data_IF_792116277082
#
_entry.id   IF_792116277082
#
_cell.length_a   1.000
_cell.length_b   1.000
_cell.length_c   1.000
_cell.angle_alpha   90.00
_cell.angle_beta   90.00
_cell.angle_gamma   90.00
#
_symmetry.space_group_name_H-M   'P 1'
#
loop_
_entity.id
_entity.type
_entity.pdbx_description
1 polymer ?
#
# COMPACT_ATOMS: atom_id res chain seq x y z
N UNK A 1 4.47 23.21 -18.75
CA UNK A 1 3.57 23.05 -18.65
C UNK A 1 2.45 22.36 -19.33
N UNK A 2 3.04 20.83 -19.89
CA UNK A 2 2.21 20.27 -20.74
C UNK A 2 0.76 19.50 -20.44
N UNK A 3 -0.28 19.91 -21.09
CA UNK A 3 -1.16 19.55 -20.53
C UNK A 3 -2.04 18.30 -21.08
N UNK A 4 -2.30 17.40 -20.30
CA UNK A 4 -2.69 15.83 -20.34
C UNK A 4 -3.94 16.14 -21.16
N UNK A 5 -4.00 16.31 -22.67
CA UNK A 5 -5.34 16.48 -23.31
C UNK A 5 -6.57 15.63 -23.35
N UNK A 6 -6.12 14.21 -23.10
CA UNK A 6 -7.35 13.17 -23.19
C UNK A 6 -6.75 12.22 -22.83
N UNK A 7 -7.26 11.69 -22.00
CA UNK A 7 -6.96 10.52 -21.34
C UNK A 7 -7.99 9.40 -22.33
N UNK A 8 -7.64 8.37 -22.31
CA UNK A 8 -8.07 7.33 -23.61
C UNK A 8 -9.59 6.75 -23.91
N UNK A 9 -10.04 7.38 -22.35
CA UNK A 9 -11.41 6.61 -22.73
C UNK A 9 -12.12 8.18 -22.20
N UNK A 10 -13.37 7.81 -21.95
CA UNK A 10 -14.46 9.07 -22.74
C UNK A 10 -15.21 8.98 -20.84
N UNK A 11 -15.37 7.37 -20.45
CA UNK A 11 -16.14 7.13 -19.44
C UNK A 11 -15.49 5.80 -18.48
N UNK A 12 -15.37 6.15 -17.13
CA UNK A 12 -15.13 4.92 -16.48
C UNK A 12 -16.02 4.03 -16.26
N UNK A 13 -15.05 2.56 -16.64
CA UNK A 13 -15.98 1.40 -16.96
C UNK A 13 -16.54 0.16 -15.58
N UNK A 14 -17.69 -0.28 -15.25
CA UNK A 14 -17.95 -1.17 -14.35
C UNK A 14 -17.87 -2.40 -14.40
N UNK A 15 -16.06 -3.11 -14.89
CA UNK A 15 -15.89 -4.36 -14.65
C UNK A 15 -14.53 -4.45 -14.37
N UNK A 16 -14.40 -6.04 -13.95
CA UNK A 16 -12.93 -6.10 -13.51
C UNK A 16 -12.15 -6.13 -14.66
N UNK A 17 -11.27 -5.55 -14.18
CA UNK A 17 -10.02 -5.68 -15.40
C UNK A 17 -9.98 -6.51 -16.28
N UNK A 18 -10.37 -6.51 -17.61
CA UNK A 18 -9.75 -7.57 -18.66
C UNK A 18 -10.16 -6.40 -20.03
N UNK A 19 -9.39 -5.43 -20.15
CA UNK A 19 -9.24 -4.49 -21.28
C UNK A 19 -8.16 -4.07 -21.15
N UNK A 20 -7.15 -4.37 -22.28
CA UNK A 20 -6.13 -3.18 -22.36
C UNK A 20 -6.10 -1.69 -22.51
N UNK A 21 -7.35 -1.07 -21.87
CA UNK A 21 -7.67 0.24 -22.57
C UNK A 21 -8.15 0.90 -21.49
N UNK A 22 -8.62 0.95 -20.36
CA UNK A 22 -9.05 2.15 -19.14
C UNK A 22 -9.98 1.45 -18.05
N UNK A 23 -9.32 1.54 -16.63
CA UNK A 23 -10.06 2.11 -15.56
C UNK A 23 -11.38 1.40 -14.94
N UNK A 24 -11.15 0.60 -14.53
CA UNK A 24 -12.60 0.03 -13.70
C UNK A 24 -13.07 0.84 -12.32
N UNK A 25 -14.23 1.10 -12.05
CA UNK A 25 -14.82 1.26 -10.62
C UNK A 25 -14.22 0.84 -9.33
N UNK A 26 -13.46 -0.26 -9.59
CA UNK A 26 -12.68 -1.00 -8.38
C UNK A 26 -11.27 -1.41 -8.95
N UNK A 27 -10.19 -1.01 -9.61
CA UNK A 27 -8.66 -1.96 -10.34
C UNK A 27 -8.65 -2.60 -9.19
N UNK A 28 -7.95 -4.02 -9.62
CA UNK A 28 -7.62 -4.71 -8.28
C UNK A 28 -6.01 -4.15 -8.47
N UNK A 29 -5.19 -5.31 -7.81
CA UNK A 29 -4.05 -4.55 -6.75
C UNK A 29 -3.35 -4.64 -8.20
N UNK A 30 -2.89 -6.23 -8.16
CA UNK A 30 -1.76 -6.64 -8.79
C UNK A 30 -2.06 -6.41 -9.97
N UNK A 31 -3.35 -5.74 -10.65
CA UNK A 31 -2.82 -4.86 -12.01
C UNK A 31 -2.58 -3.41 -11.62
N UNK A 32 -2.56 -2.98 -10.49
CA UNK A 32 -2.25 -1.42 -10.42
C UNK A 32 -0.82 -1.83 -10.25
N UNK A 33 -0.17 -2.98 -9.44
CA UNK A 33 1.64 -3.20 -9.37
C UNK A 33 2.07 -3.33 -10.35
N UNK A 34 1.18 -4.00 -11.09
CA UNK A 34 2.08 -4.44 -12.89
C UNK A 34 2.34 -3.46 -13.23
N UNK A 35 1.06 -2.40 -13.75
CA UNK A 35 1.26 -1.20 -14.64
C UNK A 35 2.69 -0.16 -13.75
N UNK A 36 2.64 0.16 -12.91
CA UNK A 36 3.39 0.53 -11.84
C UNK A 36 4.97 0.23 -12.01
N UNK A 37 4.84 -1.27 -11.93
CA UNK A 37 6.24 -1.68 -12.69
C UNK A 37 6.68 -1.86 -14.04
N UNK A 38 5.85 -1.43 -14.85
CA UNK A 38 5.74 -1.71 -16.52
C UNK A 38 6.42 -0.31 -16.72
N UNK A 39 5.61 0.93 -15.59
CA UNK A 39 5.99 2.14 -15.93
C UNK A 39 7.61 2.15 -15.77
N UNK A 40 8.32 1.62 -14.24
CA UNK A 40 9.16 1.79 -13.43
C UNK A 40 9.95 0.64 -14.41
N UNK A 41 10.02 0.60 -15.72
CA UNK A 41 10.85 -0.65 -16.50
C UNK A 41 10.95 0.17 -17.66
N UNK A 42 10.44 1.39 -17.84
CA UNK A 42 10.20 1.82 -19.27
C UNK A 42 11.99 2.07 -19.37
N UNK A 43 12.07 2.51 -20.88
CA UNK A 43 13.34 2.82 -21.35
C UNK A 43 13.96 4.30 -20.79
N UNK A 44 12.30 5.30 -20.83
CA UNK A 44 12.46 6.26 -20.27
C UNK A 44 13.50 6.66 -19.25
N UNK A 45 14.22 7.21 -18.70
CA UNK A 45 14.74 7.02 -17.16
C UNK A 45 14.62 8.27 -16.23
N UNK A 46 13.64 9.57 -17.28
CA UNK A 46 13.18 10.40 -16.25
C UNK A 46 11.43 9.70 -15.50
N UNK A 47 10.82 8.90 -16.28
CA UNK A 47 9.86 8.14 -16.23
C UNK A 47 10.52 7.01 -15.24
N UNK A 48 11.37 6.28 -15.34
CA UNK A 48 11.85 5.22 -14.34
C UNK A 48 11.91 6.20 -12.94
N UNK A 49 13.09 7.38 -12.61
CA UNK A 49 12.98 7.86 -11.65
C UNK A 49 11.71 8.41 -11.18
N UNK A 50 11.06 8.96 -11.85
CA UNK A 50 9.49 9.31 -11.33
C UNK A 50 8.61 8.02 -10.71
N UNK A 51 8.61 7.00 -11.02
CA UNK A 51 8.29 6.03 -10.19
C UNK A 51 9.14 5.77 -9.41
N UNK A 52 10.15 5.40 -9.09
CA UNK A 52 11.18 5.05 -8.35
C UNK A 52 11.21 6.37 -7.17
N UNK A 53 10.65 7.24 -7.05
CA UNK A 53 10.50 8.46 -6.02
C UNK A 53 9.40 8.38 -5.34
N UNK A 54 8.38 8.07 -6.36
CA UNK A 54 6.99 7.15 -6.10
C UNK A 54 6.48 6.82 -5.00
N UNK A 55 7.42 5.54 -5.42
CA UNK A 55 7.62 4.06 -4.46
C UNK A 55 8.28 4.16 -3.04
N UNK A 56 9.60 4.68 -3.27
CA UNK A 56 10.47 4.71 -2.43
C UNK A 56 11.43 6.01 -2.24
N UNK A 57 10.33 7.11 -1.50
CA UNK A 57 10.52 8.55 -1.19
C UNK A 57 11.90 8.87 -0.74
N UNK A 58 12.85 7.81 0.04
CA UNK A 58 14.12 7.69 0.67
C UNK A 58 15.29 7.61 -0.01
N UNK A 59 14.85 7.23 -1.19
CA UNK A 59 15.95 6.55 -2.56
C UNK A 59 16.26 7.86 -2.92
N UNK A 60 17.72 8.55 -2.98
CA UNK A 60 18.39 9.28 -3.75
C UNK A 60 19.26 9.43 -4.81
N UNK A 61 19.97 10.49 -5.28
CA UNK A 61 20.47 10.41 -6.38
C UNK A 61 22.07 9.84 -5.79
N UNK A 62 22.10 10.17 -4.52
CA UNK A 62 23.71 9.66 -3.93
C UNK A 62 23.81 7.71 -3.56
N UNK A 63 22.04 7.89 -3.80
CA UNK A 63 22.04 6.01 -3.32
C UNK A 63 22.52 5.31 -4.96
N UNK A 64 22.49 5.92 -5.79
CA UNK A 64 22.53 5.56 -7.64
C UNK A 64 24.08 4.67 -7.86
N UNK A 65 23.94 3.66 -7.86
CA UNK A 65 25.20 3.11 -8.79
C UNK A 65 25.67 3.62 -10.13
N UNK A 66 26.91 4.67 -10.35
CA UNK A 66 27.31 4.98 -11.28
C UNK A 66 26.30 6.18 -12.13
N UNK A 67 25.45 6.86 -11.15
CA UNK A 67 24.46 7.65 -11.43
C UNK A 67 22.79 6.73 -12.53
N UNK A 68 23.73 5.55 -12.11
CA UNK A 68 22.19 5.14 -13.23
C UNK A 68 21.00 4.54 -12.01
N UNK A 69 19.76 4.97 -13.41
CA UNK A 69 18.32 4.82 -12.63
C UNK A 69 18.03 3.49 -12.70
N UNK A 70 17.47 3.08 -11.46
CA UNK A 70 17.40 1.51 -11.39
C UNK A 70 15.94 0.86 -12.16
N UNK A 71 15.79 -0.24 -11.80
CA UNK A 71 14.13 -0.62 -12.34
C UNK A 71 13.54 -0.90 -11.36
N UNK A 72 12.03 -0.98 -12.00
CA UNK A 72 11.16 -1.74 -10.53
C UNK A 72 10.31 -3.00 -11.03
N UNK A 73 10.26 -3.49 -10.16
CA UNK A 73 9.71 -5.41 -10.72
C UNK A 73 8.94 -5.83 -9.76
N UNK A 74 7.49 -6.11 -10.19
CA UNK A 74 6.53 -7.00 -9.52
C UNK A 74 7.20 -8.37 -8.46
N UNK A 75 7.29 -8.55 -7.43
CA UNK A 75 7.23 -9.75 -6.85
C UNK A 75 6.45 -10.24 -6.53
N UNK A 76 5.94 -11.26 -7.43
CA UNK A 76 4.61 -12.52 -7.31
C UNK A 76 4.76 -12.68 -6.40
N UNK A 77 5.32 -13.32 -5.59
CA UNK A 77 5.61 -14.02 -3.65
C UNK A 77 5.80 -12.72 -3.19
N UNK A 78 6.89 -11.98 -3.30
CA UNK A 78 7.07 -11.06 -2.48
C UNK A 78 6.53 -9.74 -2.15
N UNK A 79 7.05 -8.79 -1.66
CA UNK A 79 6.90 -7.19 -2.03
C UNK A 79 6.21 -6.93 -2.90
N UNK A 80 5.15 -6.09 -2.78
CA UNK A 80 4.50 -5.80 -4.50
C UNK A 80 5.48 -5.24 -5.62
N UNK A 81 6.11 -4.54 -4.76
CA UNK A 81 7.72 -3.60 -5.49
C UNK A 81 8.93 -3.79 -4.58
N UNK A 82 9.98 -3.80 -5.93
CA UNK A 82 11.47 -3.84 -5.88
C UNK A 82 11.97 -2.79 -6.51
N UNK A 83 12.76 -1.95 -6.35
CA UNK A 83 13.52 -0.51 -7.04
C UNK A 83 15.14 -2.26 -6.97
N UNK A 84 15.45 -2.45 -8.30
CA UNK A 84 16.93 -3.33 -8.48
C UNK A 84 17.60 -3.05 -9.72
N UNK A 85 18.90 -2.74 -10.21
CA UNK A 85 19.50 -3.37 -11.06
C UNK A 85 19.81 -4.78 -11.47
N UNK A 86 19.01 -4.96 -12.72
CA UNK A 86 18.58 -6.40 -12.75
C UNK A 86 19.78 -6.82 -13.34
N UNK A 87 20.86 -6.38 -13.76
CA UNK A 87 21.79 -6.94 -14.59
C UNK A 87 23.19 -7.91 -13.57
N UNK A 88 22.94 -6.36 -12.37
CA UNK A 88 24.09 -7.38 -10.89
C UNK A 88 22.79 -7.91 -10.17
N UNK A 89 21.80 -7.43 -9.99
CA UNK A 89 20.95 -8.08 -8.72
C UNK A 89 20.92 -6.89 -7.65
N UNK A 90 21.33 -6.12 -7.91
CA UNK A 90 21.68 -5.31 -6.52
C UNK A 90 20.38 -4.52 -6.24
N UNK A 91 19.68 -4.93 -5.18
CA UNK A 91 18.40 -4.18 -4.66
C UNK A 91 18.81 -3.18 -4.02
N UNK A 92 17.88 -1.82 -4.16
CA UNK A 92 17.98 -0.23 -3.84
C UNK A 92 17.16 -0.02 -2.66
N UNK A 93 15.56 -0.91 -2.98
CA UNK A 93 14.41 -0.63 -1.89
C UNK A 93 12.74 -1.20 -2.23
N UNK A 94 12.34 -1.54 -1.40
CA UNK A 94 11.28 -2.24 -1.60
C UNK A 94 10.02 -1.24 -0.87
N UNK A 95 8.59 -1.86 -1.63
CA UNK A 95 7.68 -1.42 -0.99
C UNK A 95 6.11 -1.85 -1.66
N UNK A 96 5.42 -2.02 -0.39
CA UNK A 96 3.89 -2.66 -0.25
C UNK A 96 3.41 -1.59 -0.35
N UNK A 97 2.29 -2.11 -1.29
CA UNK A 97 0.78 -1.37 -1.26
C UNK A 97 -0.40 -1.92 -0.04
N UNK A 98 -0.66 -0.79 0.57
CA UNK A 98 -1.60 -1.21 1.53
C UNK A 98 -3.02 -0.50 1.23
N UNK A 99 -3.95 -1.06 0.50
CA UNK A 99 -5.43 -0.83 0.25
C UNK A 99 -6.00 -0.57 1.31
N UNK A 100 -6.99 0.03 0.94
CA UNK A 100 -8.20 0.44 2.33
C UNK A 100 -9.10 -0.52 2.17
N UNK A 101 -9.30 -1.18 3.21
CA UNK A 101 -9.79 -2.49 3.61
C UNK A 101 -9.50 -3.54 2.96
N UNK A 102 -7.99 -3.68 2.62
CA UNK A 102 -7.47 -5.15 2.64
C UNK A 102 -7.06 -5.23 4.35
N UNK A 103 -7.52 -6.75 4.55
CA UNK A 103 -6.90 -7.79 5.63
C UNK A 103 -5.19 -6.99 5.37
N UNK A 104 -4.66 -6.69 6.49
CA UNK A 104 -3.05 -7.04 6.15
C UNK A 104 -2.93 -8.61 6.13
N UNK A 105 -2.51 -9.41 4.90
CA UNK A 105 -2.17 -10.52 5.01
C UNK A 105 -1.11 -11.22 6.05
N UNK A 106 -1.27 -11.83 6.45
CA UNK A 106 -0.44 -13.05 7.26
C UNK A 106 0.27 -13.46 6.57
N UNK A 107 1.81 -13.47 6.29
CA UNK A 107 2.51 -14.17 5.45
C UNK A 107 3.35 -15.18 6.23
N UNK A 108 3.89 -16.69 5.82
CA UNK A 108 5.01 -17.27 6.18
C UNK A 108 5.97 -17.09 6.45
N UNK A 109 6.36 -17.58 7.93
CA UNK A 109 7.83 -17.88 8.68
C UNK A 109 7.74 -16.70 9.59
N UNK A 110 7.68 -17.36 10.88
CA UNK A 110 7.97 -17.20 11.95
C UNK A 110 9.08 -15.88 12.57
N UNK A 111 10.56 -16.74 11.17
CA UNK A 111 11.82 -16.48 11.22
C UNK A 111 12.24 -14.83 11.32
N UNK A 112 11.03 -14.11 10.96
CA UNK A 112 11.44 -12.74 10.43
C UNK A 112 11.90 -11.85 11.14
N UNK A 113 11.37 -12.20 12.91
CA UNK A 113 11.42 -11.30 13.82
C UNK A 113 12.27 -11.55 14.45
N UNK A 114 13.34 -12.79 14.23
CA UNK A 114 14.54 -13.39 14.94
C UNK A 114 15.45 -12.33 13.79
N UNK A 115 15.39 -12.40 13.16
CA UNK A 115 16.40 -11.81 11.47
C UNK A 115 16.57 -10.44 11.88
N UNK A 116 15.44 -9.25 12.13
CA UNK A 116 15.75 -8.20 11.97
C UNK A 116 15.00 -7.62 13.26
N UNK A 117 15.75 -7.84 14.44
CA UNK A 117 15.43 -6.92 15.76
C UNK A 117 15.27 -4.97 15.50
N UNK A 118 16.11 -5.13 14.18
CA UNK A 118 15.33 -3.04 14.14
C UNK A 118 13.99 -3.17 13.49
N UNK A 119 12.91 -4.04 13.54
CA UNK A 119 12.07 -3.88 12.70
C UNK A 119 11.19 -3.73 13.58
N UNK A 120 11.07 -4.08 14.92
CA UNK A 120 9.86 -3.63 15.63
C UNK A 120 10.27 -3.80 17.25
N UNK A 121 9.50 -3.05 18.25
CA UNK A 121 9.68 -2.73 19.58
C UNK A 121 8.81 -3.83 20.34
N UNK A 122 9.31 -5.31 21.01
CA UNK A 122 8.77 -5.78 21.44
C UNK A 122 8.57 -5.51 23.17
N UNK A 123 7.24 -6.10 23.52
CA UNK A 123 7.07 -6.83 25.13
C UNK A 123 8.35 -7.12 25.54
N UNK A 124 9.00 -7.33 26.46
CA UNK A 124 9.74 -7.75 27.56
C UNK A 124 9.14 -9.36 27.65
N UNK A 125 10.32 -10.52 27.05
CA UNK A 125 10.49 -11.71 26.86
C UNK A 125 9.17 -12.29 25.72
N UNK A 126 8.97 -11.61 24.52
CA UNK A 126 8.41 -11.57 23.68
C UNK A 126 9.90 -12.62 22.79
N UNK A 127 10.87 -12.19 22.62
CA UNK A 127 11.60 -12.39 21.36
C UNK A 127 12.25 -13.84 22.09
N UNK A 128 12.45 -13.82 23.51
CA UNK A 128 12.71 -14.69 24.03
C UNK A 128 11.55 -15.96 24.00
N UNK A 129 10.50 -15.75 24.03
CA UNK A 129 9.48 -16.77 23.78
C UNK A 129 9.28 -17.29 22.48
N UNK A 130 9.97 -16.52 21.33
CA UNK A 130 9.69 -16.57 20.04
C UNK A 130 11.20 -17.68 19.54
N UNK A 131 11.68 -17.56 20.18
CA UNK A 131 12.95 -18.03 19.74
C UNK A 131 13.69 -19.52 20.44
N UNK A 132 12.45 -19.59 21.69
CA UNK A 132 12.16 -20.95 22.62
C UNK A 132 11.34 -21.45 21.66
N UNK A 133 10.35 -21.61 20.59
CA UNK A 133 9.37 -21.85 19.75
C UNK A 133 9.58 -22.17 17.97
N UNK A 134 10.76 -21.52 18.10
CA UNK A 134 11.63 -21.40 16.39
C UNK A 134 11.07 -22.48 15.60
N UNK A 135 11.05 -23.67 16.29
CA UNK A 135 10.98 -25.08 15.34
C UNK A 135 9.39 -25.05 15.35
N UNK A 136 8.71 -25.02 15.84
CA UNK A 136 6.91 -25.39 16.03
C UNK A 136 6.75 -23.83 14.80
N UNK A 137 6.90 -22.64 15.24
CA UNK A 137 6.63 -21.66 14.48
C UNK A 137 7.29 -21.89 13.20
N UNK A 138 7.93 -21.99 12.51
CA UNK A 138 8.33 -22.39 11.70
C UNK A 138 8.28 -23.68 10.78
N UNK A 139 7.43 -24.62 11.68
CA UNK A 139 6.75 -25.73 10.61
C UNK A 139 5.62 -25.15 10.00
N UNK A 140 5.73 -25.25 9.11
CA UNK A 140 4.70 -25.67 7.58
C UNK A 140 3.21 -25.84 8.04
N UNK A 141 2.96 -26.64 9.23
CA UNK A 141 1.55 -26.68 9.66
C UNK A 141 1.96 -27.26 11.40
N UNK A 142 1.17 -26.80 12.54
CA UNK A 142 1.49 -27.17 13.47
C UNK A 142 0.16 -27.55 14.44
N UNK A 143 -0.34 -28.12 15.15
CA UNK A 143 -1.09 -28.31 15.80
C UNK A 143 -1.49 -27.14 16.99
N UNK A 144 -2.76 -27.38 17.42
CA UNK A 144 -3.06 -26.45 19.06
C UNK A 144 -2.02 -26.91 20.21
N UNK A 145 -2.42 -27.90 20.47
CA UNK A 145 -1.31 -28.50 21.39
C UNK A 145 0.27 -28.32 21.37
N UNK A 146 0.77 -27.76 20.18
CA UNK A 146 2.43 -27.43 19.71
C UNK A 146 2.45 -26.19 20.36
N UNK A 147 1.19 -24.70 20.90
CA UNK A 147 1.23 -24.36 20.87
C UNK A 147 0.48 -23.19 22.03
N UNK A 148 0.24 -24.65 23.28
CA UNK A 148 -0.27 -24.28 24.04
C UNK A 148 -0.03 -23.45 24.96
N UNK A 149 1.23 -23.32 25.09
CA UNK A 149 1.72 -21.68 26.28
C UNK A 149 2.16 -20.75 25.76
N UNK A 150 2.10 -20.62 24.22
CA UNK A 150 2.14 -19.19 24.25
C UNK A 150 1.58 -17.83 24.59
N UNK A 151 1.92 -17.17 24.70
CA UNK A 151 0.99 -15.65 25.59
C UNK A 151 0.71 -14.89 24.40
N UNK A 152 1.45 -14.95 23.38
CA UNK A 152 1.16 -14.02 22.53
C UNK A 152 1.15 -14.44 21.15
N UNK A 153 1.21 -15.23 20.49
CA UNK A 153 0.78 -16.01 18.98
C UNK A 153 -0.45 -15.94 18.47
N UNK A 154 -0.40 -15.25 17.42
CA UNK A 154 -1.88 -15.30 16.28
C UNK A 154 -1.80 -16.27 14.81
N UNK A 155 -2.66 -17.17 15.04
CA UNK A 155 -2.36 -18.35 14.06
C UNK A 155 -4.00 -18.33 13.26
N UNK A 156 -3.62 -19.18 11.97
CA UNK A 156 -4.79 -19.49 10.82
C UNK A 156 -5.04 -20.90 10.97
N UNK A 157 -6.32 -20.99 11.05
CA UNK A 157 -6.50 -22.86 10.77
C UNK A 157 -6.31 -23.10 9.14
N UNK A 158 -5.79 -23.92 8.86
CA UNK A 158 -5.69 -24.50 7.40
C UNK A 158 -6.01 -25.86 7.05
N UNK A 159 -5.75 -26.88 5.67
CA UNK A 159 -6.01 -28.18 6.07
C UNK A 159 -4.99 -28.85 6.80
N UNK A 160 -4.99 -29.44 7.29
CA UNK A 160 -4.31 -30.34 8.02
C UNK A 160 -3.41 -29.98 9.57
N UNK A 161 -3.56 -28.76 9.83
CA UNK A 161 -3.03 -27.99 11.34
C UNK A 161 -3.68 -26.41 11.17
N UNK A 162 -2.96 -25.73 11.74
CA UNK A 162 -2.75 -24.31 12.51
C UNK A 162 -1.61 -23.73 11.31
N UNK A 163 -1.52 -22.60 11.21
CA UNK A 163 -0.18 -22.18 10.23
C UNK A 163 -0.09 -20.40 11.33
N UNK A 164 1.35 -19.71 11.74
CA UNK A 164 1.70 -18.59 11.77
C UNK A 164 0.98 -17.58 11.19
N UNK A 165 0.40 -16.48 11.54
CA UNK A 165 0.13 -15.55 10.43
C UNK A 165 0.70 -14.18 11.69
N UNK A 166 1.76 -13.55 10.86
CA UNK A 166 2.74 -12.78 11.15
C UNK A 166 2.12 -11.36 9.78
N UNK A 167 2.51 -10.31 9.77
CA UNK A 167 1.59 -9.58 9.00
C UNK A 167 3.27 -9.44 8.28
N UNK A 168 2.98 -9.51 6.58
CA UNK A 168 3.78 -9.77 5.67
C UNK A 168 5.26 -8.55 5.50
N UNK A 169 4.80 -7.33 5.78
CA UNK A 169 6.15 -6.71 5.91
C UNK A 169 7.14 -6.88 6.74
N UNK A 170 7.20 -7.73 7.50
CA UNK A 170 8.03 -8.21 8.55
C UNK A 170 8.66 -9.24 7.34
N UNK A 171 8.08 -10.41 7.04
CA UNK A 171 8.52 -11.13 6.05
C UNK A 171 9.30 -10.11 4.92
N UNK A 172 9.51 -9.49 4.33
CA UNK A 172 9.48 -8.76 2.97
C UNK A 172 10.79 -8.36 3.88
N UNK A 173 10.78 -7.59 4.53
CA UNK A 173 11.92 -6.65 4.91
C UNK A 173 12.89 -7.88 4.88
N UNK A 174 12.55 -8.80 6.44
CA UNK A 174 13.19 -10.06 6.66
C UNK A 174 14.22 -10.88 5.65
N UNK A 175 13.59 -10.95 4.01
CA UNK A 175 14.07 -11.45 3.17
C UNK A 175 15.03 -10.93 2.64
N UNK A 176 15.15 -9.46 2.96
CA UNK A 176 16.34 -8.88 2.35
C UNK A 176 17.22 -8.45 3.92
N UNK A 177 17.55 -9.26 4.43
CA UNK A 177 18.25 -9.04 6.17
C UNK A 177 18.07 -7.73 6.57
N UNK A 178 16.86 -7.09 6.68
CA UNK A 178 16.89 -5.83 7.87
C UNK A 178 17.66 -4.36 6.77
N UNK A 179 18.35 -4.79 5.43
CA UNK A 179 19.09 -4.08 4.71
C UNK A 179 18.87 -2.27 4.55
N UNK A 180 17.75 -2.33 4.23
CA UNK A 180 16.80 -1.41 3.76
C UNK A 180 15.06 -0.98 4.26
N UNK A 181 14.53 0.38 4.12
CA UNK A 181 12.97 -0.16 4.81
C UNK A 181 12.31 -0.60 4.05
N UNK A 182 11.55 -1.11 4.34
CA UNK A 182 10.40 -1.57 3.61
C UNK A 182 8.91 0.06 3.37
N UNK A 183 9.34 0.65 2.40
CA UNK A 183 8.35 1.27 2.36
C UNK A 183 6.82 0.80 2.13
N UNK A 184 5.77 1.33 2.98
CA UNK A 184 4.65 1.32 2.79
C UNK A 184 3.31 2.30 2.05
N UNK A 185 3.06 2.24 0.88
CA UNK A 185 2.04 3.01 0.25
C UNK A 185 1.10 2.74 0.61
N UNK A 186 0.70 3.46 1.78
CA UNK A 186 -0.95 3.55 1.81
C UNK A 186 -1.84 3.98 1.52
N UNK A 187 -2.78 3.66 0.92
CA UNK A 187 -4.44 4.42 0.58
C UNK A 187 -4.57 5.29 2.34
N UNK A 188 -4.43 4.74 3.25
CA UNK A 188 -5.39 5.46 4.59
C UNK A 188 -4.49 7.07 5.03
N UNK A 189 -3.24 6.69 4.61
CA UNK A 189 -2.07 7.99 5.24
C UNK A 189 -2.23 7.64 6.57
N UNK A 190 -2.14 6.52 7.63
CA UNK A 190 -2.26 6.33 8.61
C UNK A 190 -0.83 5.61 8.69
N UNK A 191 -0.38 5.55 10.48
CA UNK A 191 0.90 5.07 10.59
C UNK A 191 1.01 3.46 10.51
N UNK A 192 2.08 3.08 10.26
CA UNK A 192 2.21 1.23 10.19
C UNK A 192 1.50 0.63 10.81
N UNK A 193 1.82 1.22 12.57
CA UNK A 193 0.73 0.66 13.33
C UNK A 193 -0.57 0.25 13.41
N UNK A 194 -0.87 1.76 13.35
CA UNK A 194 -2.80 1.94 12.83
C UNK A 194 -2.76 0.43 11.54
N UNK A 195 -2.44 1.02 10.58
CA UNK A 195 -2.56 0.08 9.21
C UNK A 195 -2.52 -1.81 9.98
N UNK A 196 -1.78 -2.16 10.68
CA UNK A 196 -1.68 -2.86 11.39
C UNK A 196 -2.52 -3.29 12.47
N UNK A 197 -2.86 -2.51 13.57
CA UNK A 197 -3.30 -2.55 14.59
C UNK A 197 -5.19 -2.84 14.49
N UNK A 198 -5.69 -1.84 12.89
CA UNK A 198 -7.38 -2.01 13.43
C UNK A 198 -7.28 -3.37 12.89
N UNK A 199 -7.85 -4.47 13.92
CA UNK A 199 -8.48 -5.71 13.58
C UNK A 199 -9.21 -5.95 15.32
N UNK A 200 -10.65 -5.08 14.96
CA UNK A 200 -11.94 -5.25 15.37
C UNK A 200 -11.41 -5.25 17.54
N UNK A 201 -12.74 -5.90 17.95
CA UNK A 201 -12.78 -5.69 19.51
C UNK A 201 -12.59 -6.80 19.98
N UNK A 202 -12.11 -8.12 19.23
CA UNK A 202 -11.26 -9.36 19.32
C UNK A 202 -10.05 -9.56 18.84
N UNK A 203 -9.30 -8.01 18.59
CA UNK A 203 -7.98 -8.20 17.83
C UNK A 203 -7.40 -8.67 18.93
N UNK A 204 -6.17 -9.87 19.33
CA UNK A 204 -5.52 -10.38 20.21
C UNK A 204 -4.63 -9.24 20.26
N UNK A 205 -3.97 -9.47 21.71
CA UNK A 205 -2.56 -8.72 22.33
C UNK A 205 -1.55 -8.28 21.46
N UNK A 206 -1.09 -7.85 20.99
CA UNK A 206 0.12 -7.42 20.30
C UNK A 206 1.15 -6.97 20.89
N UNK A 207 2.46 -8.07 21.14
CA UNK A 207 3.41 -7.87 21.75
C UNK A 207 4.50 -6.91 20.99
N UNK A 208 4.28 -5.95 20.26
CA UNK A 208 5.32 -5.47 19.66
C UNK A 208 4.40 -4.34 19.08
N UNK A 209 5.57 -3.35 18.63
CA UNK A 209 4.82 -2.38 17.95
C UNK A 209 6.05 -1.90 16.76
N UNK A 210 5.66 -1.35 15.57
CA UNK A 210 6.39 -1.62 14.42
C UNK A 210 6.61 0.24 14.53
N UNK A 211 8.43 0.00 13.86
CA UNK A 211 9.21 1.28 13.91
C UNK A 211 9.11 1.84 12.60
N UNK A 212 8.79 3.30 12.63
CA UNK A 212 8.51 3.89 11.65
C UNK A 212 9.61 3.70 10.38
N UNK A 213 11.06 4.35 10.95
CA UNK A 213 12.09 4.03 10.04
C UNK A 213 12.64 2.92 9.52
N UNK A 214 11.81 1.48 10.06
CA UNK A 214 11.87 0.40 9.07
C UNK A 214 10.62 0.15 8.06
N UNK A 215 9.34 0.75 8.78
CA UNK A 215 8.60 0.40 7.73
C UNK A 215 8.04 2.34 7.17
N UNK A 216 8.61 3.15 6.78
CA UNK A 216 7.86 4.78 6.47
C UNK A 216 7.24 4.31 5.25
N UNK A 217 5.69 4.89 5.98
CA UNK A 217 4.45 5.05 5.10
C UNK A 217 4.37 6.39 4.67
N UNK A 218 4.21 6.26 3.32
CA UNK A 218 3.38 7.39 2.48
C UNK A 218 2.23 7.29 1.89
N UNK A 219 1.84 8.76 1.88
CA UNK A 219 -0.27 8.38 1.51
C UNK A 219 0.02 8.12 -0.20
N UNK A 220 -0.92 7.32 -0.55
CA UNK A 220 -1.42 7.92 -2.02
C UNK A 220 -1.40 9.55 -2.51
N UNK A 221 -1.55 10.08 -1.53
CA UNK A 221 -0.97 11.91 -2.35
C UNK A 221 -0.29 11.83 -2.39
N UNK A 222 0.97 11.29 -1.43
CA UNK A 222 1.89 11.14 -1.10
C UNK A 222 2.71 11.65 -2.68
N UNK A 223 2.46 9.89 -3.10
CA UNK A 223 2.94 9.36 -4.22
C UNK A 223 2.32 9.98 -5.19
N UNK A 224 1.59 10.41 -5.58
CA UNK A 224 1.05 11.20 -6.70
C UNK A 224 1.57 12.58 -6.92
N UNK A 225 2.13 13.63 -5.08
CA UNK A 225 2.39 14.57 -6.14
C UNK A 225 4.30 14.45 -5.88
N UNK A 226 4.87 13.34 -5.97
CA UNK A 226 5.94 13.05 -5.96
C UNK A 226 6.31 12.67 -7.39
N UNK A 227 5.48 11.86 -8.13
CA UNK A 227 5.29 11.86 -9.45
C UNK A 227 4.87 13.03 -9.95
N UNK A 228 3.94 13.61 -9.88
CA UNK A 228 3.63 14.79 -10.33
C UNK A 228 4.90 15.89 -10.65
N UNK A 229 5.34 16.05 -9.38
CA UNK A 229 6.57 16.93 -9.32
C UNK A 229 8.32 16.55 -10.15
N UNK A 230 8.08 15.30 -10.39
CA UNK A 230 9.25 14.45 -10.88
C UNK A 230 9.04 14.18 -12.05
N UNK A 231 7.65 14.45 -12.93
CA UNK A 231 7.44 14.49 -14.42
C UNK A 231 7.54 16.05 -14.77
N UNK A 232 7.64 16.73 -13.79
CA UNK A 232 7.70 18.43 -14.03
C UNK A 232 8.59 18.67 -14.76
N UNK A 233 8.31 18.97 -16.13
CA UNK A 233 9.63 19.08 -17.30
C UNK A 233 9.62 18.05 -17.81
N UNK A 234 9.31 16.96 -17.88
CA UNK A 234 9.61 15.39 -18.78
C UNK A 234 8.68 15.44 -20.50
N UNK A 235 9.64 15.09 -21.14
CA UNK A 235 8.44 15.40 -22.63
C UNK A 235 8.67 14.02 -23.02
N UNK A 236 7.00 13.66 -22.25
CA UNK A 236 6.75 12.42 -22.46
C UNK A 236 5.57 11.88 -24.10
N UNK A 237 6.11 11.01 -24.24
CA UNK A 237 5.04 10.35 -25.41
C UNK A 237 4.20 10.23 -25.35
N UNK A 238 3.34 10.54 -26.03
CA UNK A 238 1.46 9.95 -26.48
C UNK A 238 1.69 8.62 -25.27
N UNK A 239 1.72 7.67 -25.58
CA UNK A 239 2.05 6.65 -25.04
C UNK A 239 2.03 6.14 -23.43
N UNK A 240 3.26 7.24 -22.87
CA UNK A 240 3.80 7.41 -21.86
C UNK A 240 2.81 7.93 -20.74
N UNK A 241 2.34 9.23 -21.72
CA UNK A 241 1.58 10.09 -20.76
C UNK A 241 0.19 9.16 -20.34
N UNK A 242 -0.60 8.39 -21.79
CA UNK A 242 -2.02 7.40 -21.51
C UNK A 242 -1.28 6.32 -20.35
N UNK A 243 -0.04 5.65 -20.40
CA UNK A 243 -0.28 4.97 -19.34
C UNK A 243 -0.13 5.48 -17.84
N UNK A 244 0.67 6.57 -18.01
CA UNK A 244 0.97 7.58 -16.90
C UNK A 244 -0.75 8.09 -16.20
N UNK A 245 -1.72 8.82 -17.00
CA UNK A 245 -2.63 8.79 -16.23
C UNK A 245 -3.53 7.41 -16.17
N UNK A 246 -3.18 6.75 -16.84
CA UNK A 246 -4.30 5.13 -16.11
C UNK A 246 -3.96 4.47 -14.92
N UNK A 247 -2.38 4.92 -14.53
CA UNK A 247 -2.30 4.42 -12.67
C UNK A 247 -2.95 5.42 -12.06
N UNK A 248 -2.79 6.91 -12.55
CA UNK A 248 -2.88 7.78 -11.49
C UNK A 248 -4.50 8.00 -11.55
N UNK A 249 -5.18 7.56 -12.17
CA UNK A 249 -6.05 7.03 -12.26
C UNK A 249 -7.15 6.56 -11.04
N UNK A 250 -6.32 4.97 -11.62
CA UNK A 250 -6.33 3.53 -10.95
C UNK A 250 -6.04 3.77 -9.57
N UNK A 251 -5.00 4.34 -9.06
CA UNK A 251 -4.88 4.92 -8.00
C UNK A 251 -5.80 5.44 -7.36
N UNK A 252 -6.50 7.02 -7.73
CA UNK A 252 -7.26 7.91 -7.61
C UNK A 252 -8.58 7.42 -6.81
N UNK A 253 -8.79 6.28 -8.09
CA UNK A 253 -10.56 5.85 -7.79
C UNK A 253 -10.67 5.07 -6.61
N UNK A 254 -9.13 4.40 -5.92
CA UNK A 254 -9.20 3.26 -4.93
C UNK A 254 -8.71 4.29 -3.61
N UNK A 255 -7.54 5.41 -3.70
CA UNK A 255 -7.57 5.83 -2.87
C UNK A 255 -9.07 6.45 -1.89
N UNK A 256 -8.89 6.10 -0.58
CA UNK A 256 -9.84 6.99 0.41
C UNK A 256 -10.75 8.10 -0.18
N UNK A 257 -11.80 8.42 0.27
CA UNK A 257 -12.55 9.95 0.71
C UNK A 257 -11.47 10.93 0.57
N UNK A 258 -10.49 10.94 1.67
CA UNK A 258 -9.43 11.44 2.23
C UNK A 258 -8.46 12.18 1.05
N UNK A 259 -7.91 11.56 -0.03
CA UNK A 259 -6.59 11.16 -0.90
C UNK A 259 -7.20 13.25 -1.30
N UNK A 260 -7.97 13.94 -1.48
CA UNK A 260 -8.11 14.97 -2.52
C UNK A 260 -7.20 16.36 -1.72
N UNK A 261 -7.36 16.34 -0.47
CA UNK A 261 -7.39 17.42 0.43
C UNK A 261 -5.56 17.94 0.32
N UNK A 262 -4.68 16.37 0.18
CA UNK A 262 -3.44 16.48 0.58
C UNK A 262 -2.37 16.21 -1.37
N UNK A 263 -3.44 16.61 -2.26
CA UNK A 263 -3.27 16.62 -3.48
C UNK A 263 -3.03 17.79 -4.38
N UNK A 264 -1.89 18.20 -4.73
CA UNK A 264 -1.34 19.33 -5.43
C UNK A 264 -1.79 19.69 -6.24
N UNK A 265 -1.68 20.67 -7.17
CA UNK A 265 -2.38 21.08 -8.22
C UNK A 265 -1.67 20.33 -9.94
N UNK A 266 -0.74 20.27 -9.55
CA UNK A 266 0.28 19.51 -10.75
C UNK A 266 -0.27 18.16 -10.17
N UNK A 267 -0.41 17.29 -9.35
CA UNK A 267 -0.66 16.05 -9.13
C UNK A 267 -1.91 15.89 -9.76
N UNK A 268 -3.30 16.50 -9.42
CA UNK A 268 -4.67 17.28 -10.09
C UNK A 268 -4.37 16.75 -11.11
N UNK A 269 -3.85 18.08 -11.70
CA UNK A 269 -3.55 17.96 -13.43
C UNK A 269 -3.32 16.43 -14.11
N UNK A 270 -2.85 15.49 -12.96
CA UNK A 270 -2.52 13.83 -13.90
C UNK A 270 -3.38 12.98 -13.60
N UNK A 271 -4.58 13.61 -13.11
CA UNK A 271 -6.00 12.51 -13.01
C UNK A 271 -7.12 13.01 -14.35
N UNK A 272 -7.39 12.34 -14.73
CA UNK A 272 -8.81 12.79 -15.59
C UNK A 272 -9.44 13.22 -15.44
N UNK A 273 -10.28 13.82 -16.21
CA UNK A 273 -11.71 14.56 -15.69
C UNK A 273 -12.54 13.31 -15.90
N UNK A 274 -12.61 11.93 -16.51
CA UNK A 274 -13.23 11.05 -16.27
C UNK A 274 -13.10 10.57 -14.59
N UNK A 275 -12.05 10.53 -14.40
CA UNK A 275 -11.51 9.92 -13.04
C UNK A 275 -11.90 10.38 -11.73
N UNK A 276 -11.70 12.17 -12.44
CA UNK A 276 -12.02 13.62 -11.17
C UNK A 276 -13.64 13.13 -11.03
N UNK A 277 -14.63 12.74 -12.08
CA UNK A 277 -15.61 13.05 -11.49
C UNK A 277 -16.09 11.62 -11.12
N UNK A 278 -15.47 10.77 -11.39
CA UNK A 278 -15.86 9.31 -10.38
C UNK A 278 -15.87 9.55 -9.38
N UNK A 279 -14.34 9.64 -8.77
CA UNK A 279 -13.97 9.73 -7.30
C UNK A 279 -14.94 10.98 -6.89
N UNK A 280 -15.14 11.86 -7.42
CA UNK A 280 -15.88 12.60 -6.61
C UNK A 280 -18.03 12.25 -6.69
N UNK A 281 -18.10 11.29 -7.35
CA UNK A 281 -19.41 11.35 -6.93
C UNK A 281 -19.83 9.97 -6.08
N UNK A 282 -18.61 9.68 -5.14
CA UNK A 282 -18.61 8.71 -3.97
C UNK A 282 -18.86 10.13 -2.86
N UNK A 283 -18.26 11.49 -3.06
CA UNK A 283 -18.97 12.65 -1.98
C UNK A 283 -20.60 12.97 -2.07
N UNK A 284 -21.31 12.59 -3.30
CA UNK A 284 -21.99 13.41 -3.48
C UNK A 284 -23.28 12.29 -2.47
N UNK A 285 -23.22 10.69 -2.82
CA UNK A 285 -23.57 9.95 -1.70
C UNK A 285 -23.38 10.27 -0.17
N UNK A 286 -21.83 10.79 0.23
CA UNK A 286 -21.96 11.13 1.95
C UNK A 286 -22.18 12.75 2.35
N UNK A 287 -22.38 13.37 0.93
CA UNK A 287 -23.06 14.66 1.75
C UNK A 287 -24.54 13.91 1.84
N UNK A 288 -25.22 13.54 0.93
CA UNK A 288 -26.46 12.87 0.82
C UNK A 288 -26.45 11.86 2.32
N UNK A 289 -26.07 11.50 2.53
CA UNK A 289 -25.37 10.42 4.02
C UNK A 289 -25.04 11.19 5.65
N UNK A 290 -24.64 12.52 5.14
CA UNK A 290 -24.10 12.63 6.43
C UNK A 290 -25.28 13.96 6.88
N UNK A 291 -25.65 14.55 5.63
CA UNK A 291 -27.00 15.52 5.88
C UNK A 291 -28.45 14.58 6.52
N UNK A 292 -28.36 13.06 5.99
CA UNK A 292 -29.81 12.48 6.11
C UNK A 292 -29.41 11.41 7.33
N UNK A 293 -28.15 11.52 7.91
CA UNK A 293 -27.69 11.32 9.49
C UNK A 293 -28.06 12.34 10.50
N UNK A 294 -27.75 13.10 10.04
CA UNK A 294 -27.99 14.62 10.40
C UNK A 294 -29.46 15.02 10.70
N UNK A 295 -30.22 14.71 10.12
CA UNK A 295 -31.75 15.21 9.87
C UNK A 295 -32.18 14.02 10.70
N UNK A 296 -31.56 12.89 10.67
CA UNK A 296 -32.43 11.97 11.52
C UNK A 296 -32.03 11.78 12.69
N UNK A 297 -30.91 12.58 13.44
CA UNK A 297 -29.91 12.61 14.63
C UNK A 297 -31.33 14.20 15.30
N UNK A 298 -31.52 15.09 14.30
CA UNK A 298 -32.40 16.10 14.87
C UNK A 298 -33.89 15.75 14.74
N UNK A 299 -34.57 14.95 14.05
CA UNK A 299 -36.10 14.23 13.96
C UNK A 299 -36.12 13.44 15.83
N UNK A 300 -35.17 12.84 15.78
CA UNK A 300 -35.12 11.27 16.85
C UNK A 300 -34.69 12.94 17.94
N UNK A 301 -34.22 13.57 18.44
CA UNK A 301 -34.34 14.94 19.44
C UNK A 301 -35.17 15.70 19.81
N UNK A 302 -36.30 16.16 18.31
CA UNK A 302 -37.53 16.56 18.42
C UNK A 302 -38.64 15.66 19.04
N UNK A 303 -38.53 13.81 18.72
CA UNK A 303 -39.29 12.94 19.41
C UNK A 303 -39.03 12.87 20.81
N UNK A 304 -37.76 13.15 21.01
CA UNK A 304 -37.67 13.01 22.75
C UNK A 304 -37.85 13.75 23.83
N UNK A 305 -38.38 15.44 22.69
CA UNK A 305 -38.54 16.64 23.51
C UNK A 305 -40.24 16.44 23.16
N UNK A 306 -40.98 15.63 23.99
CA UNK A 306 -42.33 15.26 24.20
C UNK A 306 -42.58 16.89 24.47
N UNK A 307 -43.86 17.14 23.86
CA UNK A 307 -44.97 18.84 24.33
C UNK A 307 -45.26 19.14 25.64
N UNK A 308 -44.51 19.64 26.27
CA UNK A 308 -45.09 20.41 27.25
C UNK A 308 -46.25 21.03 27.53
#
# INVERSE_FOLDING_TARGET
>A
MTRLDHAPYTEPFRSTWTSYTGVALKAFEGDINRAIAALGSSDNEDMRWAIVQMITPALTEADLEDRRIPYVTESGDGVDWVVTYPDVGTVLGICEHKPLGAPAHGAWASHSLLSDKTAVVCEEGYLEEVAANIEVLDSAVFTEEQLTDLRYWTYKAVPGGMRSSIDQVLKYRADYDGRFPCHILSDQGTSVNEIYLLRGKDAPHRPYRYVDTAFPVHSTADALNRLAAALAGVDLTPAEKSDVTRVVDAMWMRGPVAIDHDLTDAAKTLVSAAARDAGYNKEIEWQHRSRSHAAEFAADQQSAAGPS
#
